data_IF_927609994697
#
_entry.id   IF_927609994697
#
_cell.length_a   1.000
_cell.length_b   1.000
_cell.length_c   1.000
_cell.angle_alpha   90.00
_cell.angle_beta   90.00
_cell.angle_gamma   90.00
#
_symmetry.space_group_name_H-M   'P 1'
#
loop_
_entity.id
_entity.type
_entity.pdbx_description
1 polymer ?
#
# COMPACT_ATOMS: atom_id res chain seq x y z
N UNK A 1 -6.50 63.39 -27.37
CA UNK A 1 -6.97 61.76 -27.98
C UNK A 1 -5.84 60.91 -27.09
N UNK A 2 -6.37 60.63 -25.46
CA UNK A 2 -5.84 59.43 -24.57
C UNK A 2 -6.82 58.86 -24.35
N UNK A 3 -7.46 57.61 -24.90
CA UNK A 3 -8.54 57.27 -24.25
C UNK A 3 -8.10 56.29 -22.94
N UNK A 4 -8.64 56.25 -22.18
CA UNK A 4 -8.42 55.85 -21.10
C UNK A 4 -8.46 54.45 -21.36
N UNK A 5 -7.81 53.34 -20.58
CA UNK A 5 -7.63 52.11 -20.49
C UNK A 5 -9.09 51.44 -19.51
N UNK A 6 -9.97 51.22 -19.34
CA UNK A 6 -10.39 50.78 -17.85
C UNK A 6 -9.98 49.53 -17.65
N UNK A 7 -9.68 50.07 -16.49
CA UNK A 7 -9.36 48.97 -15.16
C UNK A 7 -10.49 47.60 -15.21
N UNK A 8 -10.32 46.60 -15.78
CA UNK A 8 -11.60 45.69 -15.59
C UNK A 8 -11.18 44.64 -13.93
N UNK A 9 -11.68 45.87 -12.93
CA UNK A 9 -11.91 45.54 -11.72
C UNK A 9 -12.17 44.09 -11.39
N UNK A 10 -11.44 43.44 -10.33
CA UNK A 10 -11.20 41.89 -10.68
C UNK A 10 -12.07 41.38 -10.36
N UNK A 11 -11.63 39.57 -10.95
CA UNK A 11 -12.35 38.29 -10.38
C UNK A 11 -11.57 37.92 -10.09
N UNK A 12 -10.35 37.86 -9.13
CA UNK A 12 -9.98 36.87 -8.41
C UNK A 12 -10.90 35.77 -8.33
N UNK A 13 -10.88 34.95 -9.05
CA UNK A 13 -11.80 34.13 -8.60
C UNK A 13 -11.75 33.37 -7.44
N UNK A 14 -12.52 33.41 -6.55
CA UNK A 14 -12.51 32.59 -5.20
C UNK A 14 -12.41 31.41 -5.50
N UNK A 15 -11.03 30.67 -4.44
CA UNK A 15 -10.84 29.30 -4.46
C UNK A 15 -12.06 28.38 -4.18
N UNK A 16 -12.38 27.90 -5.65
CA UNK A 16 -13.62 26.75 -5.58
C UNK A 16 -13.76 26.29 -4.23
N UNK A 17 -14.55 26.63 -3.09
CA UNK A 17 -15.20 25.93 -2.06
C UNK A 17 -15.13 24.16 -2.80
N UNK A 18 -14.15 23.66 -1.98
CA UNK A 18 -13.99 22.16 -1.77
C UNK A 18 -14.48 21.57 -0.28
N UNK A 19 -15.28 21.30 -0.50
CA UNK A 19 -15.85 20.77 0.85
C UNK A 19 -15.59 19.22 1.14
N UNK A 20 -14.98 18.70 0.49
CA UNK A 20 -14.10 17.66 0.39
C UNK A 20 -12.65 17.65 1.14
N UNK A 21 -12.50 18.83 0.85
CA UNK A 21 -11.07 19.29 1.60
C UNK A 21 -10.91 19.17 3.01
N UNK A 22 -12.43 19.79 4.10
CA UNK A 22 -12.46 19.84 5.23
C UNK A 22 -13.08 18.66 5.71
N UNK A 23 -13.02 17.20 4.98
CA UNK A 23 -13.38 16.17 5.79
C UNK A 23 -12.52 15.66 6.00
N UNK A 24 -11.97 14.39 6.95
CA UNK A 24 -11.19 13.52 7.16
C UNK A 24 -11.68 11.90 6.31
N UNK A 25 -10.83 11.71 5.43
CA UNK A 25 -10.91 11.05 4.66
C UNK A 25 -10.65 9.38 5.14
N UNK A 26 -11.87 8.23 5.00
CA UNK A 26 -11.51 6.99 5.95
C UNK A 26 -11.14 6.13 5.02
N UNK A 27 -10.37 5.25 5.45
CA UNK A 27 -10.15 4.33 4.76
C UNK A 27 -10.81 2.82 4.45
N UNK A 28 -11.93 2.82 5.11
CA UNK A 28 -13.36 1.90 5.06
C UNK A 28 -14.53 2.93 5.23
N UNK A 29 -15.36 2.25 4.89
CA UNK A 29 -16.99 2.84 5.60
C UNK A 29 -18.09 1.78 5.58
N UNK A 30 -17.71 0.43 5.67
CA UNK A 30 -18.63 -0.58 6.29
C UNK A 30 -17.43 -1.82 7.09
N UNK A 31 -17.95 -2.71 7.55
CA UNK A 31 -17.56 -3.93 7.70
C UNK A 31 -16.75 -4.69 6.73
N UNK A 32 -17.19 -4.74 5.73
CA UNK A 32 -16.93 -5.75 4.75
C UNK A 32 -15.64 -5.12 3.80
N UNK A 33 -15.37 -3.61 3.67
CA UNK A 33 -13.91 -3.13 3.31
C UNK A 33 -13.17 -3.19 4.61
N UNK A 34 -13.53 -3.19 5.87
CA UNK A 34 -12.31 -3.25 7.06
C UNK A 34 -11.80 -4.32 6.92
N UNK A 35 -12.41 -5.83 6.92
CA UNK A 35 -12.11 -7.16 7.01
C UNK A 35 -11.05 -7.16 5.36
N UNK A 36 -11.85 -6.80 3.99
CA UNK A 36 -10.27 -6.65 2.85
C UNK A 36 -9.39 -5.71 3.33
N UNK A 37 -9.24 -4.59 3.93
CA UNK A 37 -8.26 -3.83 4.16
C UNK A 37 -7.30 -4.63 5.19
N UNK A 38 -7.86 -5.35 6.03
CA UNK A 38 -7.12 -6.00 7.21
C UNK A 38 -6.63 -7.10 6.43
N UNK A 39 -7.49 -8.14 6.16
CA UNK A 39 -6.18 -9.17 4.98
C UNK A 39 -5.29 -8.60 4.25
N UNK A 40 -5.63 -7.97 3.52
CA UNK A 40 -4.73 -6.64 2.53
C UNK A 40 -3.13 -6.59 3.33
N UNK A 41 -3.82 -5.59 4.36
CA UNK A 41 -2.69 -5.54 5.51
C UNK A 41 -2.07 -6.42 6.37
N UNK A 42 -2.55 -7.56 6.60
CA UNK A 42 -2.04 -9.13 6.74
C UNK A 42 -0.64 -9.44 5.83
N UNK A 43 -1.42 -9.44 4.68
CA UNK A 43 -0.34 -9.89 2.97
C UNK A 43 0.60 -9.16 3.07
N UNK A 44 0.68 -7.68 2.89
CA UNK A 44 1.99 -6.61 2.59
C UNK A 44 2.66 -6.82 4.15
N UNK A 45 2.49 -6.68 5.42
CA UNK A 45 3.16 -7.49 6.72
C UNK A 45 3.94 -8.75 6.45
N UNK A 46 3.27 -9.88 6.04
CA UNK A 46 3.95 -10.93 5.81
C UNK A 46 5.07 -11.21 4.65
N UNK A 47 5.21 -10.04 3.82
CA UNK A 47 5.91 -9.85 1.98
C UNK A 47 7.10 -9.39 2.99
N UNK A 48 6.50 -8.05 3.60
CA UNK A 48 7.71 -7.22 4.36
C UNK A 48 8.54 -7.50 5.21
N UNK A 49 7.77 -9.13 5.91
CA UNK A 49 8.78 -9.62 6.92
C UNK A 49 9.66 -10.67 6.15
N UNK A 50 8.79 -11.61 5.18
CA UNK A 50 10.13 -12.47 4.68
C UNK A 50 11.08 -11.24 3.90
N UNK A 51 10.82 -10.33 3.06
CA UNK A 51 11.93 -9.29 2.85
C UNK A 51 13.42 -9.17 3.63
N UNK A 52 12.72 -9.19 4.89
CA UNK A 52 13.93 -8.49 6.15
C UNK A 52 13.83 -9.66 6.76
N UNK A 53 13.45 -10.46 6.55
CA UNK A 53 14.74 -12.07 6.91
C UNK A 53 15.26 -12.64 6.07
N UNK A 54 15.12 -12.01 4.74
CA UNK A 54 15.95 -12.62 3.67
C UNK A 54 17.55 -11.50 4.22
N UNK A 55 16.41 -10.71 4.08
CA UNK A 55 18.05 -9.29 4.49
C UNK A 55 18.83 -9.81 5.57
N UNK A 56 18.20 -10.24 7.13
CA UNK A 56 18.71 -10.43 8.34
C UNK A 56 19.80 -11.60 7.46
N UNK A 57 19.45 -12.66 6.92
CA UNK A 57 20.28 -14.18 6.74
C UNK A 57 21.80 -13.71 5.58
N UNK A 58 21.05 -12.69 4.54
CA UNK A 58 22.36 -12.36 4.21
C UNK A 58 23.43 -11.25 4.60
N UNK A 59 22.73 -10.63 6.16
CA UNK A 59 23.95 -10.22 6.93
C UNK A 59 24.17 -11.01 7.69
N UNK A 60 23.97 -12.52 7.78
CA UNK A 60 24.64 -13.61 9.30
C UNK A 60 24.24 -13.01 10.25
N UNK A 61 22.94 -12.66 10.59
CA UNK A 61 21.83 -11.63 11.82
C UNK A 61 21.39 -13.08 12.26
N UNK A 62 21.32 -14.20 11.44
CA UNK A 62 20.44 -15.38 11.91
C UNK A 62 20.91 -16.59 11.43
N UNK A 63 20.84 -17.72 12.06
CA UNK A 63 21.52 -19.33 11.54
C UNK A 63 21.00 -19.84 10.75
N UNK A 64 21.30 -20.32 9.96
CA UNK A 64 20.72 -21.19 9.30
C UNK A 64 19.46 -22.74 9.33
N UNK A 65 19.44 -22.92 10.40
CA UNK A 65 18.69 -23.24 11.22
C UNK A 65 17.24 -22.73 11.60
N UNK A 66 17.48 -21.49 12.33
CA UNK A 66 16.49 -20.39 12.60
C UNK A 66 16.18 -19.88 11.17
N UNK A 67 16.52 -19.24 10.43
CA UNK A 67 15.91 -19.13 8.82
C UNK A 67 15.20 -20.31 8.19
N UNK A 68 15.56 -21.43 8.22
CA UNK A 68 14.87 -22.40 7.34
C UNK A 68 14.16 -22.73 8.30
N UNK A 69 13.73 -22.42 9.66
CA UNK A 69 12.42 -22.99 10.21
C UNK A 69 11.36 -21.15 10.17
N UNK A 70 11.99 -20.05 10.23
CA UNK A 70 10.82 -19.07 9.72
C UNK A 70 10.49 -18.65 8.98
N UNK A 71 11.50 -19.02 7.57
CA UNK A 71 10.85 -18.60 6.13
C UNK A 71 10.03 -19.63 5.91
N UNK A 72 10.07 -20.90 6.31
CA UNK A 72 9.13 -22.17 6.32
C UNK A 72 7.57 -21.48 7.20
N UNK A 73 7.62 -20.84 7.75
CA UNK A 73 6.73 -20.99 8.81
C UNK A 73 5.44 -19.21 7.73
N UNK A 74 6.70 -18.47 7.39
CA UNK A 74 6.37 -17.05 6.78
C UNK A 74 5.77 -17.87 5.42
N UNK A 75 6.33 -18.73 4.73
CA UNK A 75 5.76 -18.89 3.52
C UNK A 75 4.46 -20.11 3.30
N UNK A 76 3.88 -20.35 4.39
CA UNK A 76 2.57 -20.84 5.14
C UNK A 76 2.37 -19.65 5.40
N UNK A 77 1.91 -18.64 5.74
CA UNK A 77 1.44 -18.03 6.11
C UNK A 77 1.12 -17.11 5.14
N UNK A 78 2.30 -16.79 4.22
CA UNK A 78 1.37 -16.10 3.06
C UNK A 78 0.76 -16.44 2.01
N UNK A 79 0.87 -17.93 1.53
CA UNK A 79 0.01 -18.77 0.89
C UNK A 79 -1.39 -18.31 1.46
N UNK A 80 -1.80 -18.59 2.53
CA UNK A 80 -2.94 -18.30 3.31
C UNK A 80 -3.56 -16.88 3.64
N UNK A 81 -2.62 -15.99 3.94
CA UNK A 81 -2.46 -14.85 3.67
C UNK A 81 -3.28 -14.07 2.12
N UNK A 82 -2.45 -14.47 0.91
CA UNK A 82 -2.84 -14.29 -0.45
C UNK A 82 -3.98 -15.15 -0.82
N UNK A 83 -4.51 -16.35 -0.10
CA UNK A 83 -5.83 -16.73 -1.09
C UNK A 83 -6.65 -15.98 0.01
N UNK A 84 -6.84 -15.34 0.85
CA UNK A 84 -7.53 -14.61 1.49
C UNK A 84 -7.69 -13.19 0.08
N UNK A 85 -7.02 -12.77 0.20
CA UNK A 85 -6.94 -11.21 -0.59
C UNK A 85 -6.88 -11.66 -2.11
N UNK A 86 -6.64 -12.77 -2.48
CA UNK A 86 -6.78 -13.58 -3.85
C UNK A 86 -8.36 -13.23 -4.25
N UNK A 87 -8.47 -12.57 -6.06
CA UNK A 87 -9.92 -11.97 -5.85
C UNK A 87 -10.31 -11.13 -6.92
N UNK A 88 -11.54 -10.22 -7.46
CA UNK A 88 -11.32 -9.07 -8.29
C UNK A 88 -10.49 -7.99 -8.70
N UNK A 89 -9.93 -7.46 -7.39
CA UNK A 89 -8.90 -6.68 -7.42
C UNK A 89 -7.71 -6.93 -7.14
N UNK A 90 -7.24 -8.36 -7.12
CA UNK A 90 -5.63 -8.34 -6.83
C UNK A 90 -5.61 -9.72 -7.32
N UNK A 91 -5.29 -10.17 -9.06
CA UNK A 91 -4.97 -11.65 -9.26
C UNK A 91 -3.91 -12.12 -9.35
N UNK A 92 -2.75 -11.12 -9.39
CA UNK A 92 -1.07 -11.51 -8.76
C UNK A 92 -0.46 -10.95 -7.79
N UNK A 93 0.18 -11.56 -7.10
CA UNK A 93 0.73 -10.59 -6.03
C UNK A 93 2.63 -9.76 -6.60
N UNK A 94 2.34 -10.20 -8.07
CA UNK A 94 3.04 -8.90 -9.09
C UNK A 94 2.41 -7.56 -8.71
N UNK A 95 1.23 -7.73 -9.27
CA UNK A 95 0.22 -6.93 -9.37
C UNK A 95 -0.65 -5.33 -7.80
N UNK A 96 -0.40 -6.81 -6.55
CA UNK A 96 -0.66 -6.41 -5.64
C UNK A 96 0.98 -5.36 -4.66
N UNK A 97 2.09 -6.01 -5.09
CA UNK A 97 3.05 -4.92 -4.85
C UNK A 97 3.44 -4.15 -5.81
N UNK A 98 2.88 -4.05 -7.29
CA UNK A 98 3.09 -2.68 -8.04
C UNK A 98 1.96 -1.40 -7.63
N UNK A 99 0.83 -2.06 -6.83
CA UNK A 99 -0.34 -0.94 -6.35
C UNK A 99 0.23 -0.31 -5.17
N UNK A 100 0.56 -1.21 -4.50
CA UNK A 100 0.72 -0.88 -3.08
C UNK A 100 2.09 -0.83 -2.62
N UNK A 101 3.43 -0.57 -3.99
CA UNK A 101 4.20 -0.33 -3.66
C UNK A 101 5.02 -0.85 -3.08
N UNK A 102 5.07 -2.27 -2.86
CA UNK A 102 5.86 -3.08 -2.40
C UNK A 102 7.02 -3.65 -2.85
N UNK A 103 8.36 -2.89 -2.78
CA UNK A 103 9.55 -2.74 -2.96
C UNK A 103 9.90 -4.27 -2.14
N UNK A 104 10.10 -5.41 -2.51
CA UNK A 104 10.33 -6.77 -2.12
C UNK A 104 10.99 -7.82 -2.87
N UNK A 105 11.99 -7.03 -3.51
CA UNK A 105 13.15 -8.51 -4.23
C UNK A 105 13.25 -9.57 -3.78
N UNK A 106 13.60 -9.83 -3.11
CA UNK A 106 14.25 -11.11 -2.06
C UNK A 106 12.58 -11.95 -1.53
N UNK A 107 11.99 -11.38 -1.33
CA UNK A 107 10.50 -12.14 -0.94
C UNK A 107 9.66 -12.36 -2.26
N UNK A 108 10.48 -12.25 -3.43
CA UNK A 108 9.67 -12.73 -4.52
C UNK A 108 10.62 -13.11 -5.37
N UNK A 109 11.50 -13.82 -4.97
CA UNK A 109 12.55 -14.67 -5.65
C UNK A 109 12.31 -16.27 -5.26
#
# INVERSE_FOLDING_TARGET
>A
MFHGIPVTGGVGGAPANKPELYEEVKLYKNAREREKYDNMAELFAVVKTLQALEKAYIKDCVTPNEYTASCSRLLVQYKAAFKQVQGSDVGSIDDYCRKYRLDCPLAME
#
